data_IF_286355082663
#
_entry.id   IF_286355082663
#
_cell.length_a   1.000
_cell.length_b   1.000
_cell.length_c   1.000
_cell.angle_alpha   90.00
_cell.angle_beta   90.00
_cell.angle_gamma   90.00
#
_symmetry.space_group_name_H-M   'P 1'
#
loop_
_entity.id
_entity.type
_entity.pdbx_description
1 polymer ?
#
# COMPACT_ATOMS: atom_id res chain seq x y z
N UNK A 1 23.83 33.52 -21.28
CA UNK A 1 22.93 32.69 -21.07
C UNK A 1 21.80 33.66 -21.32
N UNK A 2 20.81 33.49 -22.15
CA UNK A 2 19.79 34.39 -22.30
C UNK A 2 18.60 33.96 -21.20
N UNK A 3 18.85 34.36 -20.24
CA UNK A 3 17.20 34.07 -19.76
C UNK A 3 15.84 34.47 -20.32
N UNK A 4 14.84 33.30 -20.41
CA UNK A 4 13.96 33.88 -21.62
C UNK A 4 13.16 34.89 -20.78
N UNK A 5 12.70 36.15 -21.61
CA UNK A 5 11.84 37.01 -21.20
C UNK A 5 11.09 36.71 -20.58
N UNK A 6 10.14 37.45 -19.34
CA UNK A 6 9.23 37.20 -18.95
C UNK A 6 8.28 37.07 -19.82
N UNK A 7 8.04 37.78 -21.05
CA UNK A 7 6.77 37.62 -21.69
C UNK A 7 7.18 36.34 -22.44
N UNK A 8 8.02 35.99 -23.06
CA UNK A 8 8.48 34.56 -23.58
C UNK A 8 7.62 33.51 -22.51
N UNK A 9 7.97 33.49 -21.49
CA UNK A 9 7.64 32.29 -20.47
C UNK A 9 5.51 32.33 -20.48
N UNK A 10 5.59 33.44 -20.57
CA UNK A 10 3.87 33.50 -20.23
C UNK A 10 2.95 33.39 -21.24
N UNK A 11 4.00 33.56 -22.62
CA UNK A 11 3.35 33.08 -24.05
C UNK A 11 3.56 31.20 -24.32
N UNK A 12 4.82 30.73 -23.97
CA UNK A 12 4.85 29.63 -24.28
C UNK A 12 3.93 29.08 -23.03
N UNK A 13 3.66 29.18 -21.72
CA UNK A 13 2.76 28.75 -20.70
C UNK A 13 0.67 28.99 -20.92
N UNK A 14 0.73 30.25 -21.78
CA UNK A 14 -0.73 30.14 -22.68
C UNK A 14 -0.65 29.28 -23.68
N UNK A 15 0.13 29.29 -24.28
CA UNK A 15 -0.01 28.13 -25.64
C UNK A 15 0.11 26.64 -24.97
N UNK A 16 1.03 26.17 -24.09
CA UNK A 16 0.66 24.79 -23.40
C UNK A 16 -0.52 24.53 -22.30
N UNK A 17 -1.35 25.74 -22.50
CA UNK A 17 -2.66 26.07 -21.64
C UNK A 17 -3.50 25.39 -22.72
N UNK A 18 -3.82 26.20 -23.68
CA UNK A 18 -4.48 26.33 -24.87
C UNK A 18 -4.39 24.88 -25.54
N UNK A 19 -3.11 24.31 -25.82
CA UNK A 19 -2.88 23.38 -26.00
C UNK A 19 -3.63 21.72 -25.36
N UNK A 20 -2.86 22.05 -23.57
CA UNK A 20 -3.99 21.21 -22.87
C UNK A 20 -5.77 21.14 -23.06
N UNK A 21 -6.01 22.31 -23.11
CA UNK A 21 -7.22 22.26 -23.16
C UNK A 21 -7.73 22.11 -24.39
N UNK A 22 -7.41 22.19 -25.45
CA UNK A 22 -7.51 21.21 -26.52
C UNK A 22 -7.69 19.72 -27.03
N UNK A 23 -6.41 19.48 -26.51
CA UNK A 23 -6.56 17.70 -26.04
C UNK A 23 -7.45 17.20 -25.02
N UNK A 24 -7.54 17.83 -23.94
CA UNK A 24 -9.27 17.08 -23.00
C UNK A 24 -10.63 17.39 -23.68
N UNK A 25 -10.96 18.28 -24.21
CA UNK A 25 -12.11 18.65 -24.83
C UNK A 25 -12.48 17.62 -26.66
N UNK A 26 -10.72 17.16 -27.29
CA UNK A 26 -10.86 16.22 -28.20
C UNK A 26 -10.73 14.73 -27.56
N UNK A 27 -10.70 14.66 -26.34
CA UNK A 27 -10.26 13.38 -25.75
C UNK A 27 -11.91 12.65 -25.47
N UNK A 28 -11.60 11.09 -26.52
CA UNK A 28 -12.58 10.31 -26.24
C UNK A 28 -13.26 10.17 -24.62
N UNK A 29 -12.43 10.63 -23.78
CA UNK A 29 -13.44 10.52 -22.47
C UNK A 29 -14.20 11.20 -22.47
N UNK A 30 -14.35 12.69 -23.10
CA UNK A 30 -14.98 13.66 -23.14
C UNK A 30 -16.50 13.43 -22.58
N UNK A 31 -16.81 12.07 -23.42
CA UNK A 31 -18.38 11.41 -23.73
C UNK A 31 -18.51 10.83 -22.29
N UNK A 32 -17.87 10.37 -21.59
CA UNK A 32 -18.07 9.92 -20.13
C UNK A 32 -18.56 10.79 -19.35
N UNK A 33 -19.97 10.29 -18.63
CA UNK A 33 -20.73 11.36 -17.43
C UNK A 33 -19.90 11.85 -16.25
N UNK A 34 -19.83 12.95 -16.25
CA UNK A 34 -19.43 13.63 -14.67
C UNK A 34 -19.13 14.88 -14.42
N UNK A 35 -18.82 15.27 -13.48
CA UNK A 35 -18.37 16.45 -13.40
C UNK A 35 -18.01 17.02 -14.36
N UNK A 36 -18.28 18.94 -14.47
CA UNK A 36 -17.64 19.53 -16.04
C UNK A 36 -16.30 19.51 -15.50
N UNK A 37 -15.91 20.15 -14.02
CA UNK A 37 -14.53 19.95 -13.47
C UNK A 37 -13.72 18.64 -13.71
N UNK A 38 -14.38 17.92 -13.87
CA UNK A 38 -13.52 16.51 -14.00
C UNK A 38 -13.14 15.89 -15.25
N UNK A 39 -13.55 16.95 -16.49
CA UNK A 39 -12.96 17.17 -17.69
C UNK A 39 -11.38 18.12 -17.78
N UNK A 40 -12.08 19.08 -17.25
CA UNK A 40 -10.19 20.11 -16.73
C UNK A 40 -9.76 19.82 -16.26
N UNK A 41 -9.89 18.80 -15.00
CA UNK A 41 -8.60 18.93 -13.97
C UNK A 41 -9.28 17.73 -12.86
N UNK A 42 -8.37 17.70 -12.44
CA UNK A 42 -7.93 16.34 -11.32
C UNK A 42 -8.00 17.15 -9.66
N UNK A 43 -7.73 18.35 -9.71
CA UNK A 43 -7.99 18.70 -8.11
C UNK A 43 -9.03 18.86 -7.31
N UNK A 44 -9.96 18.52 -7.71
CA UNK A 44 -11.30 18.40 -6.91
C UNK A 44 -11.35 17.30 -6.37
N UNK A 45 -11.16 15.68 -7.48
CA UNK A 45 -10.92 14.51 -6.90
C UNK A 45 -9.50 14.27 -5.59
N UNK A 46 -8.68 15.17 -6.24
CA UNK A 46 -7.47 15.13 -5.31
C UNK A 46 -7.58 15.69 -3.75
N UNK A 47 -8.43 16.78 -3.87
CA UNK A 47 -9.37 17.45 -2.78
C UNK A 47 -9.61 16.78 -1.82
N UNK A 48 -10.91 16.33 -2.69
CA UNK A 48 -11.55 15.10 -1.81
C UNK A 48 -10.69 14.21 -1.18
N UNK A 49 -9.83 13.62 -1.65
CA UNK A 49 -8.89 12.50 -1.44
C UNK A 49 -8.01 12.59 0.02
N UNK A 50 -7.40 14.18 -0.19
CA UNK A 50 -6.62 14.55 1.13
C UNK A 50 -7.53 15.24 2.22
N UNK A 51 -9.05 15.41 2.00
CA UNK A 51 -9.67 14.90 3.07
C UNK A 51 -10.22 13.79 3.69
N UNK A 52 -9.51 12.85 3.27
CA UNK A 52 -10.61 11.37 3.61
C UNK A 52 -12.03 10.87 2.98
N UNK A 53 -12.38 12.08 2.10
CA UNK A 53 -14.03 11.89 1.75
C UNK A 53 -13.94 11.41 -0.26
N UNK A 54 -13.12 11.40 -0.96
CA UNK A 54 -12.90 10.75 -2.08
C UNK A 54 -13.92 9.34 -2.36
N UNK A 55 -14.12 8.35 -1.13
CA UNK A 55 -14.76 7.35 -1.54
C UNK A 55 -16.60 7.67 -1.34
N UNK A 56 -17.01 8.70 -0.81
CA UNK A 56 -18.35 9.44 -0.42
C UNK A 56 -18.22 10.15 -1.75
N UNK A 57 -17.51 11.02 -2.03
CA UNK A 57 -17.40 11.55 -3.35
C UNK A 57 -17.96 11.12 -4.78
N UNK A 58 -17.00 10.01 -4.87
CA UNK A 58 -17.16 8.94 -6.24
C UNK A 58 -18.74 8.36 -5.98
N UNK A 59 -18.93 7.69 -4.55
CA UNK A 59 -20.43 7.27 -4.72
C UNK A 59 -21.58 7.85 -4.92
N UNK A 60 -21.27 9.66 -4.52
CA UNK A 60 -22.29 10.03 -4.90
C UNK A 60 -22.51 10.48 -6.23
N UNK A 61 -21.37 10.60 -6.76
CA UNK A 61 -21.05 10.62 -8.41
C UNK A 61 -21.96 9.71 -9.15
N UNK A 62 -21.69 8.21 -8.45
CA UNK A 62 -21.84 6.70 -9.29
C UNK A 62 -23.64 7.09 -9.14
N UNK A 63 -24.43 7.65 -8.03
CA UNK A 63 -25.70 8.00 -8.01
C UNK A 63 -26.20 8.87 -9.11
N UNK A 64 -25.32 9.85 -9.16
CA UNK A 64 -26.19 11.01 -10.14
C UNK A 64 -25.60 10.32 -11.81
N UNK A 65 -24.84 10.33 -11.69
CA UNK A 65 -24.50 10.01 -13.33
C UNK A 65 -24.12 8.26 -13.78
N UNK A 66 -24.37 7.42 -13.11
CA UNK A 66 -24.95 6.12 -13.31
C UNK A 66 -23.30 5.74 -13.19
N UNK A 67 -23.67 4.32 -13.86
CA UNK A 67 -22.45 2.88 -13.32
C UNK A 67 -20.83 3.63 -13.96
N UNK A 68 -20.96 4.56 -14.98
CA UNK A 68 -19.38 4.81 -15.33
C UNK A 68 -19.46 6.12 -14.94
N UNK A 69 -18.20 6.69 -14.63
CA UNK A 69 -18.20 7.81 -14.07
C UNK A 69 -16.54 8.66 -14.47
N UNK A 70 -16.61 9.65 -15.17
CA UNK A 70 -15.31 10.33 -14.82
C UNK A 70 -14.82 10.85 -14.06
N UNK A 71 -13.89 10.51 -13.28
CA UNK A 71 -13.25 11.49 -11.70
C UNK A 71 -12.24 12.23 -12.49
N UNK A 72 -11.68 11.74 -13.49
CA UNK A 72 -10.76 13.62 -13.75
C UNK A 72 -10.45 13.23 -15.26
N UNK A 73 -9.45 13.89 -15.82
CA UNK A 73 -9.24 13.81 -17.42
C UNK A 73 -8.82 13.13 -17.76
N UNK A 74 -8.09 11.96 -17.07
CA UNK A 74 -7.78 10.91 -17.80
C UNK A 74 -8.62 9.52 -16.47
N UNK A 75 -9.14 9.73 -15.40
CA UNK A 75 -9.15 8.84 -14.79
C UNK A 75 -10.69 8.37 -14.72
N UNK A 76 -11.83 7.12 -14.71
CA UNK A 76 -12.80 6.92 -14.77
C UNK A 76 -13.00 5.80 -13.95
N UNK A 77 -14.21 5.88 -13.30
CA UNK A 77 -14.78 4.63 -12.28
C UNK A 77 -15.26 4.09 -12.89
N UNK A 78 -16.03 2.93 -12.28
CA UNK A 78 -17.21 2.14 -13.00
C UNK A 78 -17.60 1.12 -11.64
N UNK A 79 -18.83 0.57 -11.94
CA UNK A 79 -19.49 -0.19 -10.65
C UNK A 79 -20.25 -1.40 -11.57
N UNK A 80 -20.11 -1.30 -12.64
CA UNK A 80 -20.97 -2.59 -13.13
C UNK A 80 -19.78 -4.28 -13.58
N UNK A 81 -20.91 -4.94 -13.10
CA UNK A 81 -20.02 -6.37 -13.29
C UNK A 81 -19.00 -6.92 -14.50
N UNK A 82 -19.12 -6.18 -15.91
CA UNK A 82 -18.37 -6.60 -17.02
C UNK A 82 -17.08 -5.59 -16.70
N UNK A 83 -17.49 -4.56 -16.54
CA UNK A 83 -16.11 -3.79 -15.78
C UNK A 83 -15.26 -3.96 -15.11
N UNK A 84 -15.54 -4.81 -14.19
CA UNK A 84 -15.06 -5.50 -12.67
C UNK A 84 -14.24 -6.55 -13.58
N UNK A 85 -14.70 -7.14 -14.29
CA UNK A 85 -14.41 -9.01 -14.45
C UNK A 85 -13.44 -8.23 -15.21
N UNK A 86 -13.30 -7.44 -16.65
CA UNK A 86 -12.30 -6.53 -17.54
C UNK A 86 -11.15 -6.27 -16.51
N UNK A 87 -11.50 -5.48 -15.38
CA UNK A 87 -10.23 -4.48 -14.82
C UNK A 87 -9.40 -5.89 -13.86
N UNK A 88 -9.90 -6.61 -13.04
CA UNK A 88 -9.66 -7.44 -12.03
C UNK A 88 -9.89 -9.00 -12.43
N UNK A 89 -10.32 -9.55 -13.20
CA UNK A 89 -10.24 -11.26 -13.40
C UNK A 89 -9.33 -11.33 -14.46
N UNK A 90 -8.87 -12.71 -14.14
CA UNK A 90 -8.34 -13.65 -14.84
C UNK A 90 -8.72 -13.95 -16.45
N UNK A 91 -8.41 -13.03 -17.38
CA UNK A 91 -8.80 -13.53 -18.64
C UNK A 91 -9.55 -11.81 -19.37
N UNK A 92 -9.17 -11.08 -18.57
CA UNK A 92 -9.43 -9.31 -19.03
C UNK A 92 -8.17 -9.24 -20.00
N UNK A 93 -8.26 -7.65 -19.74
CA UNK A 93 -6.77 -7.41 -20.84
C UNK A 93 -5.54 -6.89 -20.10
N UNK A 94 -5.82 -7.16 -19.06
CA UNK A 94 -4.29 -6.81 -18.31
C UNK A 94 -3.80 -5.73 -17.84
N UNK A 95 -4.65 -5.12 -17.48
CA UNK A 95 -3.92 -3.40 -17.12
C UNK A 95 -2.93 -4.02 -16.10
N UNK A 96 -2.11 -3.18 -15.81
CA UNK A 96 -0.92 -2.91 -15.11
C UNK A 96 -1.42 -1.67 -14.20
N UNK A 97 -1.03 -2.03 -13.03
CA UNK A 97 -0.66 -0.95 -11.55
C UNK A 97 -0.35 0.26 -12.18
N UNK A 98 -1.04 1.11 -12.16
CA UNK A 98 -0.34 2.88 -11.86
C UNK A 98 0.74 2.89 -11.04
N UNK A 99 1.63 4.02 -11.14
CA UNK A 99 2.91 4.50 -10.31
C UNK A 99 2.30 4.88 -9.00
N UNK A 100 0.87 5.37 -8.80
CA UNK A 100 0.19 5.31 -7.27
C UNK A 100 0.39 4.56 -6.31
N UNK A 101 0.59 2.68 -6.62
CA UNK A 101 0.76 1.99 -5.86
C UNK A 101 2.54 2.30 -5.25
N UNK A 102 3.20 3.06 -5.40
CA UNK A 102 4.65 3.29 -5.15
C UNK A 102 4.56 4.21 -4.29
N UNK A 103 3.49 5.11 -3.85
CA UNK A 103 2.99 5.42 -2.23
C UNK A 103 3.50 4.30 -1.08
N UNK A 104 3.08 3.34 -1.67
CA UNK A 104 3.35 1.65 -0.69
C UNK A 104 4.31 1.11 -0.41
N UNK A 105 4.87 1.88 -0.77
CA UNK A 105 6.82 1.35 -0.82
C UNK A 105 7.13 0.96 0.29
N UNK A 106 8.30 0.09 0.67
CA UNK A 106 8.49 0.04 2.36
C UNK A 106 10.32 -0.26 2.05
N UNK A 107 11.00 0.61 2.47
CA UNK A 107 12.32 0.66 2.91
C UNK A 107 12.77 0.68 1.27
N UNK A 108 11.95 1.85 0.69
CA UNK A 108 12.58 2.16 -0.66
C UNK A 108 12.07 1.40 -2.04
N UNK A 109 11.81 0.25 -1.39
CA UNK A 109 11.63 -1.00 -2.69
C UNK A 109 10.17 -1.61 -2.59
N UNK A 110 9.82 -1.61 -4.12
CA UNK A 110 8.66 -2.30 -4.60
C UNK A 110 8.12 -4.08 -3.90
N UNK A 111 7.08 -3.87 -2.49
CA UNK A 111 7.31 -5.11 -2.07
C UNK A 111 6.17 -5.92 -3.78
N UNK A 112 5.60 -7.05 -3.12
CA UNK A 112 4.70 -7.69 -4.00
C UNK A 112 3.38 -7.02 -4.58
N UNK A 113 2.60 -6.48 -3.06
CA UNK A 113 1.71 -5.36 -3.37
C UNK A 113 1.82 -4.27 -4.16
N UNK A 114 3.13 -3.62 -4.60
CA UNK A 114 3.53 -2.62 -5.34
C UNK A 114 3.79 -2.76 -6.31
N UNK A 115 4.12 -4.06 -7.01
CA UNK A 115 4.29 -4.46 -8.36
C UNK A 115 3.72 -4.28 -9.35
N UNK A 116 4.21 -3.35 -10.70
CA UNK A 116 3.77 -2.33 -11.45
C UNK A 116 3.03 -3.68 -12.54
N UNK A 117 4.38 -4.15 -12.91
CA UNK A 117 4.29 -5.20 -13.82
C UNK A 117 3.73 -7.08 -13.21
N UNK A 118 2.40 -7.15 -14.47
CA UNK A 118 1.84 -8.61 -14.26
C UNK A 118 2.82 -9.41 -13.87
N UNK A 119 4.01 -9.49 -14.87
CA UNK A 119 4.67 -11.20 -15.04
C UNK A 119 5.93 -10.76 -14.22
N UNK A 120 6.28 -9.73 -13.45
CA UNK A 120 7.06 -9.82 -12.65
C UNK A 120 6.30 -9.99 -11.34
N UNK A 121 5.44 -9.42 -11.01
CA UNK A 121 4.23 -9.92 -10.06
C UNK A 121 3.92 -11.53 -9.76
N UNK A 122 3.60 -12.15 -11.07
CA UNK A 122 3.30 -13.65 -11.03
C UNK A 122 4.13 -14.37 -10.67
N UNK A 123 5.67 -14.06 -11.17
CA UNK A 123 6.83 -14.74 -10.95
C UNK A 123 7.22 -14.85 -9.50
N UNK A 124 6.82 -13.19 -8.54
CA UNK A 124 7.04 -13.47 -7.45
C UNK A 124 5.92 -13.85 -6.38
N UNK A 125 5.05 -14.02 -7.00
CA UNK A 125 3.59 -14.49 -6.77
C UNK A 125 4.36 -15.92 -6.60
N UNK A 126 4.46 -16.85 -7.23
CA UNK A 126 4.73 -17.88 -7.46
C UNK A 126 5.52 -18.77 -6.69
N UNK A 127 6.66 -17.83 -6.14
CA UNK A 127 7.36 -18.16 -5.10
C UNK A 127 6.63 -18.56 -3.71
N UNK A 128 6.06 -17.50 -3.21
CA UNK A 128 5.19 -17.38 -2.02
C UNK A 128 4.41 -18.18 -1.88
N UNK A 129 3.75 -18.31 -3.41
CA UNK A 129 1.70 -18.68 -2.88
C UNK A 129 1.92 -20.10 -2.47
N UNK A 130 2.97 -20.82 -2.50
CA UNK A 130 2.90 -22.53 -1.56
C UNK A 130 2.95 -22.24 0.11
N UNK A 131 3.02 -21.25 1.04
CA UNK A 131 3.42 -20.92 1.77
C UNK A 131 2.10 -20.73 2.41
N UNK A 132 1.07 -19.63 1.40
CA UNK A 132 -0.24 -19.89 1.63
C UNK A 132 -1.43 -20.86 1.58
N UNK A 133 -1.23 -21.69 0.56
CA UNK A 133 -2.13 -22.71 0.80
C UNK A 133 -2.76 -23.27 1.63
N UNK A 134 -3.97 -23.39 1.35
CA UNK A 134 -4.75 -23.85 2.77
C UNK A 134 -3.95 -25.59 3.14
N UNK A 135 -3.41 -26.26 2.15
CA UNK A 135 -2.67 -27.56 2.15
C UNK A 135 -1.43 -27.29 3.26
N UNK A 136 -1.03 -25.87 3.38
CA UNK A 136 0.00 -25.59 4.58
C UNK A 136 -0.34 -24.99 5.42
N UNK A 137 -1.27 -24.13 5.52
CA UNK A 137 -1.92 -23.05 6.31
C UNK A 137 -2.68 -24.22 7.63
N UNK A 138 -3.06 -25.35 7.18
CA UNK A 138 -4.03 -26.17 7.57
C UNK A 138 -2.99 -27.37 8.40
N UNK A 139 -1.84 -27.65 8.62
CA UNK A 139 -0.58 -28.15 8.96
C UNK A 139 -1.09 -27.95 10.59
N UNK A 140 -0.74 -28.83 11.27
CA UNK A 140 -1.02 -29.18 12.56
C UNK A 140 0.04 -27.62 13.12
N UNK A 141 1.55 -27.74 12.97
CA UNK A 141 2.00 -26.70 13.61
C UNK A 141 1.62 -25.17 13.38
N UNK A 142 1.20 -25.01 12.21
CA UNK A 142 0.48 -23.50 11.69
C UNK A 142 -0.47 -23.27 12.22
N UNK A 143 -1.56 -24.41 12.35
CA UNK A 143 -2.88 -24.02 12.90
C UNK A 143 -2.81 -23.92 14.24
N UNK A 144 -1.63 -24.47 14.81
CA UNK A 144 -1.94 -24.42 16.62
C UNK A 144 -1.66 -23.03 16.75
N UNK A 145 -0.65 -22.48 16.59
CA UNK A 145 -0.19 -21.03 16.64
C UNK A 145 -1.53 -20.37 16.05
N UNK A 146 -2.52 -20.15 15.50
CA UNK A 146 -3.54 -19.33 15.33
C UNK A 146 -4.35 -20.03 17.09
N UNK A 147 -4.47 -21.35 17.03
CA UNK A 147 -5.64 -21.76 18.17
C UNK A 147 -5.12 -21.29 19.38
N UNK A 148 -3.65 -21.26 19.64
CA UNK A 148 -2.93 -20.79 20.83
C UNK A 148 -3.76 -18.81 20.91
N UNK A 149 -3.10 -18.40 20.27
CA UNK A 149 -3.32 -17.03 20.44
C UNK A 149 -5.07 -16.69 19.78
N UNK A 150 -5.73 -17.11 19.74
CA UNK A 150 -7.00 -17.04 19.36
C UNK A 150 -7.63 -17.52 21.01
N UNK A 151 -6.95 -18.59 22.01
CA UNK A 151 -7.50 -18.49 22.82
C UNK A 151 -7.25 -17.62 24.29
N UNK A 152 -5.84 -16.77 23.89
CA UNK A 152 -5.16 -15.81 24.67
C UNK A 152 -6.36 -14.18 23.94
N UNK A 153 -6.66 -14.31 23.11
CA UNK A 153 -7.82 -13.13 22.82
C UNK A 153 -8.98 -13.39 23.26
N UNK A 154 -9.51 -15.01 23.68
CA UNK A 154 -10.56 -14.64 23.79
C UNK A 154 -10.79 -14.59 25.58
N UNK A 155 -9.92 -15.21 26.50
CA UNK A 155 -9.23 -15.08 27.57
C UNK A 155 -9.46 -13.46 27.93
N UNK A 156 -8.15 -12.64 27.54
CA UNK A 156 -8.93 -11.62 26.72
C UNK A 156 -10.02 -11.01 27.13
N UNK A 157 -10.74 -10.74 25.88
CA UNK A 157 -12.32 -10.94 26.08
C UNK A 157 -13.04 -10.91 27.29
N UNK A 158 -13.29 -11.68 28.19
CA UNK A 158 -14.03 -12.68 28.36
C UNK A 158 -13.28 -12.07 30.10
N UNK A 159 -12.13 -11.68 30.36
CA UNK A 159 -11.41 -11.58 32.14
C UNK A 159 -11.86 -9.62 32.07
N UNK A 160 -12.11 -9.74 31.25
CA UNK A 160 -13.02 -8.06 31.15
C UNK A 160 -14.16 -8.01 32.16
N UNK A 161 -14.38 -8.38 33.41
CA UNK A 161 -15.49 -8.74 33.69
C UNK A 161 -15.84 -7.70 34.77
N UNK A 162 -14.92 -6.69 35.14
CA UNK A 162 -15.90 -5.85 36.09
C UNK A 162 -15.83 -4.26 35.50
N UNK A 163 -14.94 -4.35 33.96
CA UNK A 163 -16.05 -2.97 33.32
C UNK A 163 -17.20 -3.47 32.43
N UNK A 164 -18.25 -3.25 32.12
CA UNK A 164 -19.09 -4.00 31.34
C UNK A 164 -18.85 -3.22 29.72
N UNK A 165 -17.64 -3.22 29.46
CA UNK A 165 -16.98 -3.02 28.41
C UNK A 165 -15.87 -3.22 28.06
N UNK A 166 -15.13 -3.75 26.71
CA UNK A 166 -13.85 -4.21 26.39
C UNK A 166 -13.34 -3.75 24.89
N UNK A 167 -12.72 -3.08 24.58
CA UNK A 167 -11.99 -2.33 23.79
C UNK A 167 -11.16 -3.89 22.88
N UNK A 168 -12.33 -3.74 21.97
CA UNK A 168 -12.22 -5.20 20.68
C UNK A 168 -11.11 -4.53 19.71
N UNK A 169 -11.21 -3.16 19.09
CA UNK A 169 -10.28 -3.17 17.89
C UNK A 169 -8.71 -2.91 17.92
N UNK A 170 -8.29 -2.73 18.91
CA UNK A 170 -6.88 -3.03 19.29
C UNK A 170 -6.50 -4.43 19.75
N UNK A 171 -7.45 -5.10 20.66
CA UNK A 171 -7.53 -6.35 21.01
C UNK A 171 -7.24 -7.60 19.43
N UNK A 172 -8.48 -6.99 18.54
CA UNK A 172 -8.41 -7.69 16.92
C UNK A 172 -7.13 -7.53 16.52
N UNK A 173 -6.35 -5.73 16.64
CA UNK A 173 -5.20 -5.66 15.61
C UNK A 173 -4.17 -6.75 16.33
N UNK A 174 -3.95 -6.76 17.55
CA UNK A 174 -3.04 -7.38 18.43
C UNK A 174 -3.07 -9.01 17.97
N UNK A 175 -4.49 -9.21 17.93
CA UNK A 175 -4.83 -11.25 17.27
C UNK A 175 -4.04 -11.20 16.14
N UNK A 176 -4.53 -9.98 15.32
CA UNK A 176 -4.28 -10.49 13.79
C UNK A 176 -2.70 -10.42 13.15
N UNK A 177 -1.88 -9.72 14.00
CA UNK A 177 -0.79 -9.11 13.78
C UNK A 177 -0.06 -10.58 14.51
N UNK A 178 -0.01 -10.78 15.73
CA UNK A 178 0.23 -12.32 15.91
C UNK A 178 0.37 -12.99 15.68
N UNK A 179 -0.97 -13.63 14.98
CA UNK A 179 -1.32 -14.81 13.94
C UNK A 179 -0.08 -14.47 12.60
N UNK A 180 -0.27 -13.49 12.26
CA UNK A 180 0.64 -12.85 11.32
C UNK A 180 2.02 -13.49 11.22
N UNK A 181 2.72 -12.75 12.59
CA UNK A 181 3.96 -12.68 13.12
C UNK A 181 4.11 -13.97 13.16
N UNK A 182 3.47 -15.33 13.92
CA UNK A 182 3.58 -16.59 13.70
C UNK A 182 3.69 -17.34 12.69
N UNK A 183 3.36 -17.05 11.51
CA UNK A 183 3.01 -17.13 10.28
C UNK A 183 4.47 -16.76 9.40
N UNK A 184 5.15 -15.81 9.67
CA UNK A 184 6.22 -15.05 9.15
C UNK A 184 7.10 -15.38 9.72
N UNK A 185 7.41 -16.02 11.08
CA UNK A 185 8.36 -15.61 11.50
C UNK A 185 8.33 -16.47 13.15
N UNK A 186 8.04 -17.52 13.11
CA UNK A 186 7.90 -18.42 14.31
C UNK A 186 9.14 -18.94 14.38
N UNK A 187 9.72 -19.21 15.84
CA UNK A 187 9.27 -18.96 17.19
C UNK A 187 9.08 -17.15 17.37
N UNK A 188 9.76 -16.52 16.53
CA UNK A 188 10.02 -15.05 16.82
C UNK A 188 9.26 -14.15 16.46
N UNK A 189 7.39 -14.79 16.58
CA UNK A 189 6.23 -14.00 16.20
C UNK A 189 6.53 -13.34 17.11
N UNK A 190 5.55 -11.84 17.14
CA UNK A 190 4.85 -10.78 18.44
C UNK A 190 3.66 -11.43 19.04
N UNK A 191 3.57 -10.93 20.62
CA UNK A 191 2.75 -11.29 21.17
C UNK A 191 2.29 -10.18 21.96
N UNK A 192 1.51 -9.49 21.41
CA UNK A 192 0.85 -8.09 20.90
C UNK A 192 -0.40 -8.13 22.44
N UNK A 193 -0.99 -9.72 22.11
CA UNK A 193 -1.97 -9.64 22.68
C UNK A 193 -1.58 -10.07 24.38
N UNK A 194 -0.08 -10.61 24.88
CA UNK A 194 0.40 -10.83 26.38
C UNK A 194 1.37 -9.98 26.61
N UNK A 195 2.12 -9.25 26.24
CA UNK A 195 3.46 -8.51 26.10
C UNK A 195 2.86 -7.02 25.76
N UNK A 196 3.78 -6.01 26.76
CA UNK A 196 3.12 -4.28 26.45
C UNK A 196 4.32 -4.24 25.43
N UNK A 197 5.47 -4.12 25.32
CA UNK A 197 5.98 -3.96 24.27
C UNK A 197 5.54 -3.94 22.62
N UNK A 198 5.09 -5.29 22.49
CA UNK A 198 4.01 -5.62 21.07
C UNK A 198 3.15 -4.82 21.41
N UNK A 199 2.47 -4.59 21.87
CA UNK A 199 1.11 -3.71 22.01
C UNK A 199 1.22 -2.77 21.55
N UNK A 200 2.52 -1.80 22.01
CA UNK A 200 2.83 -0.65 21.95
C UNK A 200 3.23 -0.39 20.16
N UNK A 201 3.60 -1.30 19.74
CA UNK A 201 4.28 -1.58 18.39
C UNK A 201 2.96 -1.29 17.61
N UNK A 202 1.99 -2.65 17.99
CA UNK A 202 0.43 -2.59 17.24
C UNK A 202 -0.09 -1.08 17.37
N UNK A 203 -0.37 -0.19 18.57
CA UNK A 203 -0.69 0.68 18.60
C UNK A 203 -0.10 2.21 17.44
N UNK A 204 1.54 2.16 17.70
CA UNK A 204 2.02 3.08 16.40
C UNK A 204 1.24 1.85 15.12
N UNK A 205 1.48 1.12 14.79
CA UNK A 205 1.21 0.95 13.17
C UNK A 205 0.08 1.02 13.21
N UNK A 206 -1.50 1.27 14.20
CA UNK A 206 -2.53 1.49 13.71
C UNK A 206 -2.83 2.81 13.74
N UNK A 207 -2.51 3.79 14.43
CA UNK A 207 -2.22 5.08 14.41
C UNK A 207 -1.39 5.88 13.86
N UNK A 208 -0.77 5.12 12.42
CA UNK A 208 -0.25 5.97 11.50
C UNK A 208 -0.88 6.81 10.73
N UNK A 209 -1.04 8.12 10.65
CA UNK A 209 -1.65 9.10 9.64
C UNK A 209 -0.82 9.73 8.63
N UNK A 210 0.00 9.07 7.94
CA UNK A 210 1.15 9.26 7.05
C UNK A 210 0.76 9.42 5.74
N UNK A 211 -0.64 9.09 5.72
CA UNK A 211 -1.67 8.94 3.78
C UNK A 211 -1.48 10.30 3.26
N UNK A 212 -1.57 11.57 3.90
CA UNK A 212 -1.48 12.75 3.40
C UNK A 212 -0.16 13.36 2.95
N UNK A 213 1.00 12.48 3.84
CA UNK A 213 1.95 13.27 3.02
C UNK A 213 2.54 12.41 2.32
N UNK A 214 2.24 11.05 2.19
CA UNK A 214 2.32 10.23 0.59
C UNK A 214 1.40 10.76 -0.61
N UNK A 215 0.22 11.15 0.00
CA UNK A 215 -0.64 11.85 -1.29
C UNK A 215 0.29 12.74 -1.82
N UNK A 216 0.73 13.78 -1.17
CA UNK A 216 1.32 15.42 -1.52
C UNK A 216 2.47 14.44 -2.35
N UNK A 217 3.64 13.51 -1.22
CA UNK A 217 4.21 13.12 -2.10
C UNK A 217 4.68 12.73 -3.87
N UNK A 218 3.40 12.02 -3.81
CA UNK A 218 2.98 11.30 -5.16
C UNK A 218 2.37 12.70 -6.01
N UNK A 219 1.48 13.50 -5.92
CA UNK A 219 0.71 14.23 -6.82
C UNK A 219 1.72 15.35 -7.36
N UNK A 220 2.75 15.63 -6.54
CA UNK A 220 4.09 16.57 -6.83
C UNK A 220 5.07 16.43 -5.80
N UNK A 221 6.08 15.25 -7.13
CA UNK A 221 7.27 15.32 -6.69
C UNK A 221 8.30 16.40 -6.66
N UNK A 222 8.15 17.44 -7.29
CA UNK A 222 9.25 18.27 -7.04
C UNK A 222 8.69 19.09 -6.10
N UNK A 223 7.60 19.44 -5.74
CA UNK A 223 6.98 20.23 -4.69
C UNK A 223 7.61 19.40 -3.67
N UNK A 224 7.38 18.16 -2.96
CA UNK A 224 7.79 17.52 -2.21
C UNK A 224 9.27 17.37 -1.67
N UNK A 225 10.14 17.68 -2.96
CA UNK A 225 11.25 17.13 -3.01
C UNK A 225 11.86 18.75 -2.45
N UNK A 226 11.78 19.89 -2.39
CA UNK A 226 11.84 21.02 -2.68
C UNK A 226 11.70 21.22 -0.73
N UNK A 227 9.96 21.03 -0.37
CA UNK A 227 9.49 21.52 0.57
C UNK A 227 9.39 20.27 2.12
N UNK A 228 9.54 19.51 1.45
CA UNK A 228 9.43 18.51 2.65
C UNK A 228 9.60 18.64 4.46
N UNK A 229 10.96 19.45 4.32
CA UNK A 229 10.90 19.88 5.13
C UNK A 229 9.73 21.11 6.52
N UNK A 230 9.48 21.53 5.58
CA UNK A 230 7.86 21.93 5.67
C UNK A 230 6.59 21.53 6.15
N UNK A 231 6.51 20.45 4.57
CA UNK A 231 5.47 19.76 4.44
C UNK A 231 5.32 19.08 5.85
N UNK A 232 6.42 18.30 6.54
CA UNK A 232 6.66 17.79 7.79
C UNK A 232 5.88 17.96 8.99
N UNK A 233 6.15 19.59 9.11
CA UNK A 233 5.47 20.22 9.56
C UNK A 233 4.00 20.50 10.08
N UNK A 234 2.87 20.20 8.98
CA UNK A 234 1.92 20.43 8.83
C UNK A 234 1.20 18.97 8.76
N UNK A 235 2.23 18.01 8.33
CA UNK A 235 1.78 16.11 7.76
C UNK A 235 2.43 15.63 7.88
N UNK A 236 2.59 14.29 8.74
CA UNK A 236 3.57 13.49 9.56
C UNK A 236 4.45 12.49 8.09
N UNK A 237 5.14 12.52 7.76
CA UNK A 237 5.94 11.10 7.05
C UNK A 237 5.40 9.56 7.92
N UNK A 238 5.60 8.65 6.92
CA UNK A 238 5.43 7.56 7.96
C UNK A 238 6.74 7.05 8.37
N UNK A 239 6.26 6.91 9.93
CA UNK A 239 7.40 6.38 11.14
C UNK A 239 6.98 5.67 11.88
N UNK A 240 7.69 4.25 11.51
CA UNK A 240 6.54 3.43 12.55
C UNK A 240 7.94 2.28 13.12
N UNK A 241 9.06 2.95 13.39
CA UNK A 241 10.24 2.82 13.65
C UNK A 241 10.32 1.46 14.98
N UNK A 242 9.20 0.98 15.20
CA UNK A 242 8.81 -0.23 16.63
C UNK A 242 8.91 -1.67 15.43
N UNK A 243 8.13 -1.12 15.01
CA UNK A 243 7.55 -2.44 13.73
C UNK A 243 9.02 -2.57 12.68
N UNK A 244 9.58 -1.19 11.89
CA UNK A 244 10.84 -1.33 11.15
C UNK A 244 12.31 -2.38 12.52
N UNK A 245 11.99 -1.80 13.09
CA UNK A 245 13.30 -2.34 14.40
C UNK A 245 13.11 -3.92 14.87
N UNK A 246 11.78 -4.48 15.09
CA UNK A 246 11.33 -5.11 15.30
C UNK A 246 11.73 -6.34 14.26
N UNK A 247 11.30 -5.94 12.67
CA UNK A 247 11.54 -6.73 11.48
C UNK A 247 12.84 -7.04 11.26
N UNK A 248 13.49 -6.16 11.33
CA UNK A 248 14.77 -6.06 10.76
C UNK A 248 15.64 -6.57 11.49
N UNK A 249 15.17 -7.01 13.20
CA UNK A 249 16.28 -7.73 14.06
C UNK A 249 15.41 -8.90 13.98
N UNK A 250 14.23 -9.45 13.91
CA UNK A 250 13.82 -10.74 13.69
C UNK A 250 13.94 -11.69 12.64
N UNK A 251 14.01 -10.76 11.07
CA UNK A 251 14.95 -11.52 10.21
C UNK A 251 16.27 -11.73 10.18
N UNK A 252 16.83 -11.28 11.20
CA UNK A 252 18.48 -11.60 11.22
C UNK A 252 18.33 -12.86 12.20
N UNK A 253 17.45 -13.38 12.82
CA UNK A 253 17.30 -14.90 13.94
C UNK A 253 17.29 -15.86 12.47
N UNK A 254 18.02 -16.68 12.72
CA UNK A 254 18.06 -17.67 11.29
C UNK A 254 17.44 -18.75 11.52
N UNK A 255 16.86 -19.20 12.63
CA UNK A 255 16.34 -20.55 13.27
C UNK A 255 14.55 -20.15 13.19
N UNK A 256 14.35 -20.16 12.01
CA UNK A 256 12.39 -19.88 11.69
C UNK A 256 12.22 -21.32 11.62
N UNK A 257 10.68 -21.70 11.73
CA UNK A 257 10.28 -23.11 11.34
C UNK A 257 9.95 -23.21 9.89
N UNK A 258 9.77 -23.94 9.60
CA UNK A 258 9.79 -24.77 7.80
C UNK A 258 8.53 -24.13 7.24
N UNK A 259 7.43 -23.71 7.97
CA UNK A 259 6.59 -23.49 7.74
C UNK A 259 5.91 -21.78 7.61
N UNK A 260 7.24 -20.94 8.17
CA UNK A 260 7.34 -19.94 7.93
C UNK A 260 7.65 -19.28 6.81
N UNK A 261 7.05 -17.87 6.02
CA UNK A 261 7.32 -17.07 5.27
C UNK A 261 8.84 -16.83 5.17
N UNK A 262 9.53 -16.55 6.39
CA UNK A 262 11.06 -16.52 6.45
C UNK A 262 11.76 -17.94 6.14
N UNK A 263 11.41 -18.70 6.45
CA UNK A 263 12.00 -20.11 6.10
C UNK A 263 12.27 -20.02 4.23
N UNK A 264 10.68 -19.86 4.02
CA UNK A 264 10.68 -19.51 2.22
C UNK A 264 11.57 -19.09 1.39
N UNK A 265 11.90 -17.70 2.34
CA UNK A 265 12.45 -16.58 1.26
C UNK A 265 14.03 -17.11 1.45
N UNK A 266 14.85 -17.68 2.56
CA UNK A 266 16.10 -18.11 2.65
C UNK A 266 16.12 -19.23 1.85
N UNK A 267 15.06 -20.22 1.74
CA UNK A 267 15.58 -21.45 0.76
C UNK A 267 15.92 -21.05 -0.44
N UNK A 268 14.81 -20.28 -1.30
CA UNK A 268 14.73 -19.45 -2.43
C UNK A 268 16.01 -18.62 -3.03
N UNK A 269 16.55 -17.47 -1.55
CA UNK A 269 17.34 -17.09 -1.75
C UNK A 269 18.46 -17.91 -2.29
N UNK A 270 18.46 -18.65 -1.17
CA UNK A 270 19.72 -20.24 -1.87
C UNK A 270 19.99 -20.56 -2.93
N UNK A 271 18.43 -21.30 -3.39
CA UNK A 271 18.25 -22.18 -4.48
C UNK A 271 18.83 -20.77 -6.03
N UNK A 272 18.05 -19.39 -5.39
CA UNK A 272 18.63 -18.14 -6.42
C UNK A 272 20.11 -18.10 -6.70
N UNK A 273 20.75 -18.06 -5.88
CA UNK A 273 22.56 -17.81 -5.53
C UNK A 273 22.41 -16.37 -5.18
N UNK A 274 21.24 -15.47 -5.07
CA UNK A 274 21.36 -14.32 -4.73
C UNK A 274 22.01 -14.21 -2.88
N UNK A 275 23.41 -13.52 -2.93
CA UNK A 275 23.86 -13.12 -1.73
C UNK A 275 23.88 -12.29 -1.26
N UNK A 276 23.48 -12.01 0.19
CA UNK A 276 22.53 -11.07 1.15
C UNK A 276 24.09 -10.54 1.53
N UNK A 277 24.78 -9.51 0.71
CA UNK A 277 26.02 -8.86 2.21
C UNK A 277 24.96 -7.66 2.83
N UNK A 278 25.08 -8.12 4.01
CA UNK A 278 24.25 -7.16 5.24
C UNK A 278 25.80 -6.21 5.60
N UNK A 279 26.25 -6.00 4.69
CA UNK A 279 27.08 -4.55 4.89
C UNK A 279 26.48 -2.95 4.06
N UNK A 280 25.89 -2.44 5.00
CA UNK A 280 25.94 -0.91 4.75
C UNK A 280 25.69 -0.39 3.19
N UNK A 281 25.33 -1.02 2.43
CA UNK A 281 24.80 -0.77 1.23
C UNK A 281 24.26 -1.46 0.01
N UNK A 282 22.54 -1.43 -0.32
CA UNK A 282 22.33 -2.15 -0.75
C UNK A 282 22.48 -2.51 -2.21
N UNK A 283 22.98 -3.16 -2.28
CA UNK A 283 22.82 -3.82 -4.13
C UNK A 283 22.32 -5.58 -3.92
N UNK A 284 20.89 -5.34 -2.94
CA UNK A 284 20.18 -6.50 -4.00
C UNK A 284 19.78 -6.12 -5.40
N UNK A 285 19.42 -7.25 -6.19
CA UNK A 285 18.70 -6.76 -7.87
C UNK A 285 17.38 -6.38 -7.85
N UNK A 286 16.73 -6.12 -6.53
CA UNK A 286 15.13 -5.56 -5.96
C UNK A 286 16.34 -4.26 -6.46
N UNK A 287 17.40 -3.58 -6.60
CA UNK A 287 17.61 -2.23 -7.14
C UNK A 287 17.80 -1.97 -8.45
N UNK A 288 17.95 -2.96 -9.24
CA UNK A 288 18.35 -3.04 -10.89
C UNK A 288 17.12 -3.23 -11.68
N UNK A 289 15.65 -2.78 -10.83
CA UNK A 289 14.97 -2.63 -11.58
C UNK A 289 14.43 -1.42 -11.74
N UNK A 290 15.57 -0.60 -11.93
CA UNK A 290 15.64 0.75 -12.80
C UNK A 290 15.77 1.02 -14.02
N UNK A 291 14.84 0.29 -14.67
CA UNK A 291 15.05 0.75 -16.34
C UNK A 291 13.41 0.28 -16.85
#
# INVERSE_FOLDING_TARGET
MLLPTPLYSLVVLGLLLVVGLARRLASPLRKVPGPPSSLLTSLVLRWRELNASRTAYVHRLHQQYGPVVRLAPNEVSFTSWPALKEIYCSGGSGYDKTDFYDMFKVFGTRTLFTMLNKADHAKRKRILADCYANTNIMRSVAIQGIRDRSRVFLDRCTSATESKTSEIFMALHAYACDCITNHLFHPHGSDCLGTREDEVMMHQSTADDSLQYRLIAHYSPSLHRLFSGIISLFVKPREVPLVDHYILNTVKHGNVARFTLLNRLSQKDQELGWQTNFEGTPKSPWTSFRS
#
